data_IF_834893908120
#
_entry.id   IF_834893908120
#
_cell.length_a   1.000
_cell.length_b   1.000
_cell.length_c   1.000
_cell.angle_alpha   90.00
_cell.angle_beta   90.00
_cell.angle_gamma   90.00
#
_symmetry.space_group_name_H-M   'P 1'
#
loop_
_entity.id
_entity.type
_entity.pdbx_description
1 polymer ?
#
# COMPACT_ATOMS: atom_id res chain seq x y z
N UNK A 1 12.87 -26.55 -9.10
CA UNK A 1 11.10 -25.97 -8.23
C UNK A 1 11.23 -24.92 -8.54
N UNK A 2 10.65 -24.34 -10.28
CA UNK A 2 10.23 -23.17 -10.69
C UNK A 2 8.88 -22.89 -10.75
N UNK A 3 8.62 -21.29 -9.67
CA UNK A 3 7.29 -20.86 -9.69
C UNK A 3 7.12 -20.31 -10.55
N UNK A 4 6.03 -20.38 -11.27
CA UNK A 4 5.32 -19.77 -12.53
C UNK A 4 4.82 -18.30 -12.73
N UNK A 5 5.31 -17.38 -13.26
CA UNK A 5 5.30 -16.11 -14.35
C UNK A 5 3.82 -16.53 -13.93
N UNK A 6 2.38 -15.96 -14.09
CA UNK A 6 1.48 -15.16 -14.52
C UNK A 6 1.39 -14.34 -15.94
N UNK A 7 1.18 -14.67 -16.90
CA UNK A 7 1.18 -13.98 -17.98
C UNK A 7 -0.78 -14.52 -18.76
N UNK A 8 -0.85 -13.17 -18.40
CA UNK A 8 -2.58 -13.83 -19.30
C UNK A 8 -2.52 -12.11 -20.15
N UNK A 9 -3.19 -12.02 -21.61
CA UNK A 9 -3.40 -12.98 -22.32
C UNK A 9 -3.31 -12.25 -24.17
N UNK A 10 -2.83 -13.06 -24.61
CA UNK A 10 -2.95 -12.88 -26.15
C UNK A 10 -4.32 -12.58 -27.17
N UNK A 11 -4.42 -11.15 -27.34
CA UNK A 11 -4.90 -11.43 -28.42
C UNK A 11 -4.41 -10.83 -30.02
N UNK A 12 -4.58 -11.55 -30.92
CA UNK A 12 -3.71 -11.87 -32.22
C UNK A 12 -5.10 -11.23 -33.10
N UNK A 13 -4.76 -10.03 -33.88
CA UNK A 13 -5.22 -9.98 -35.00
C UNK A 13 -3.91 -9.79 -36.42
N UNK A 14 -3.41 -11.17 -36.79
CA UNK A 14 -3.04 -10.83 -38.30
C UNK A 14 -4.45 -10.45 -39.38
N UNK A 15 -4.35 -9.39 -39.76
CA UNK A 15 -4.50 -9.01 -41.50
C UNK A 15 -3.14 -8.18 -41.94
N UNK A 16 -2.99 -9.10 -43.47
CA UNK A 16 -2.01 -8.80 -44.18
C UNK A 16 -3.16 -8.63 -45.58
N UNK A 17 -2.80 -7.63 -46.10
CA UNK A 17 -2.13 -7.20 -47.21
C UNK A 17 -3.19 -5.85 -48.10
N UNK A 18 -2.05 -5.29 -49.46
CA UNK A 18 -2.09 -3.76 -49.96
C UNK A 18 -2.03 -2.99 -49.77
N UNK A 19 -1.21 -2.11 -49.32
CA UNK A 19 -0.62 -1.87 -50.80
C UNK A 19 -1.11 -0.77 -51.75
N UNK A 20 -0.57 0.90 -51.58
CA UNK A 20 -0.26 1.76 -52.51
C UNK A 20 0.33 3.12 -51.36
N UNK A 21 1.38 3.54 -51.85
CA UNK A 21 2.24 4.78 -51.48
C UNK A 21 1.46 5.73 -51.97
N UNK A 22 0.79 7.11 -50.91
CA UNK A 22 1.24 8.65 -51.73
C UNK A 22 1.28 9.31 -50.75
N UNK A 23 2.82 9.86 -50.85
CA UNK A 23 2.45 11.28 -49.83
C UNK A 23 1.81 12.46 -49.35
N UNK A 24 1.68 12.90 -47.64
CA UNK A 24 1.88 14.17 -47.74
C UNK A 24 1.66 13.96 -46.38
N UNK A 25 3.12 14.48 -45.67
CA UNK A 25 2.92 15.15 -44.58
C UNK A 25 3.39 17.01 -44.73
N UNK A 26 2.69 18.17 -43.66
CA UNK A 26 2.35 17.95 -42.17
C UNK A 26 0.91 18.06 -42.06
N UNK A 27 0.03 18.27 -41.08
CA UNK A 27 -0.07 19.02 -40.18
C UNK A 27 -0.37 19.12 -38.82
N UNK A 28 0.17 19.69 -37.96
CA UNK A 28 -0.05 19.96 -36.63
C UNK A 28 -1.18 19.85 -35.93
N UNK A 29 -1.97 18.49 -35.56
CA UNK A 29 -3.37 19.28 -34.68
C UNK A 29 -2.20 17.73 -33.30
N UNK A 30 -1.63 18.34 -32.57
CA UNK A 30 -1.22 18.31 -30.85
C UNK A 30 -2.61 17.86 -30.38
N UNK A 31 -3.13 16.88 -30.54
CA UNK A 31 -4.65 16.43 -29.63
C UNK A 31 -3.67 16.42 -28.57
N UNK A 32 -3.80 17.61 -27.83
CA UNK A 32 -3.93 17.30 -25.89
C UNK A 32 -5.53 16.44 -26.41
N UNK A 33 -4.98 15.14 -26.07
CA UNK A 33 -6.07 14.30 -25.46
C UNK A 33 -5.51 14.45 -24.05
N UNK A 34 -6.44 15.14 -23.84
CA UNK A 34 -6.42 14.76 -21.39
C UNK A 34 -7.00 13.65 -21.47
N UNK A 35 -6.16 12.77 -21.70
CA UNK A 35 -6.69 11.16 -20.81
C UNK A 35 -6.82 11.59 -19.42
N UNK A 36 -8.46 12.14 -19.47
CA UNK A 36 -8.61 11.75 -17.99
C UNK A 36 -7.53 11.40 -17.07
N UNK A 37 -7.00 12.14 -16.03
CA UNK A 37 -6.00 11.46 -15.36
C UNK A 37 -7.26 11.33 -14.25
N UNK A 38 -7.71 9.78 -14.04
CA UNK A 38 -8.21 9.01 -13.09
C UNK A 38 -7.01 9.94 -11.60
N UNK A 39 -7.45 10.85 -11.38
CA UNK A 39 -6.87 11.44 -9.89
C UNK A 39 -7.14 9.94 -9.20
N UNK A 40 -6.42 9.25 -8.76
CA UNK A 40 -6.07 7.68 -7.89
C UNK A 40 -6.37 8.49 -6.32
N UNK A 41 -7.31 8.67 -5.85
CA UNK A 41 -7.74 9.44 -4.25
C UNK A 41 -7.07 8.85 -3.63
N UNK A 42 -5.86 9.36 -3.07
CA UNK A 42 -4.95 8.15 -1.68
C UNK A 42 -5.96 8.26 -0.55
N UNK A 43 -5.82 7.37 0.31
CA UNK A 43 -6.02 6.98 1.49
C UNK A 43 -5.29 7.81 2.38
N UNK A 44 -5.93 8.40 3.23
CA UNK A 44 -5.56 9.73 3.99
C UNK A 44 -6.35 9.29 5.53
N UNK A 45 -5.76 9.21 6.69
CA UNK A 45 -5.96 9.37 7.58
C UNK A 45 -6.35 10.75 8.44
N UNK A 46 -8.52 11.03 8.36
CA UNK A 46 -8.80 12.27 8.39
C UNK A 46 -8.33 12.27 10.14
N UNK A 47 -8.81 11.73 10.94
CA UNK A 47 -8.80 12.02 12.58
C UNK A 47 -8.26 10.91 13.08
N UNK A 48 -7.27 10.69 13.83
CA UNK A 48 -6.85 9.46 15.37
C UNK A 48 -7.42 10.27 16.52
N UNK A 49 -8.09 9.17 17.40
CA UNK A 49 -8.66 9.34 18.66
C UNK A 49 -9.21 8.15 19.65
N UNK A 50 -9.22 8.95 20.40
CA UNK A 50 -10.08 7.43 21.31
C UNK A 50 -11.61 6.82 21.13
N UNK A 51 -11.70 7.44 20.02
CA UNK A 51 -13.44 6.94 19.78
C UNK A 51 -12.81 5.79 18.52
N UNK A 52 -11.52 5.75 17.80
CA UNK A 52 -11.01 5.00 16.68
C UNK A 52 -10.39 6.37 15.92
N UNK A 53 -9.79 5.76 14.84
CA UNK A 53 -9.44 5.95 13.55
C UNK A 53 -10.75 6.26 12.34
N UNK A 54 -10.21 7.28 11.35
CA UNK A 54 -11.34 8.16 10.31
C UNK A 54 -10.26 7.83 9.28
N UNK A 55 -10.53 6.97 8.23
CA UNK A 55 -10.12 7.13 7.08
C UNK A 55 -11.07 7.05 5.93
N UNK A 56 -10.76 8.51 5.50
CA UNK A 56 -11.90 9.19 4.57
C UNK A 56 -13.06 9.27 5.44
N UNK A 57 -14.17 8.32 4.88
CA UNK A 57 -15.59 8.50 4.89
C UNK A 57 -15.82 7.03 6.31
N UNK A 58 -15.09 6.12 6.71
CA UNK A 58 -14.66 5.11 7.89
C UNK A 58 -14.24 5.06 8.87
N UNK A 59 -15.00 4.84 9.85
CA UNK A 59 -14.26 5.18 10.79
C UNK A 59 -13.99 3.41 11.45
N UNK A 60 -12.61 3.19 11.84
CA UNK A 60 -11.92 1.44 12.86
C UNK A 60 -12.21 2.50 14.18
N UNK A 61 -12.96 0.81 14.82
CA UNK A 61 -12.34 1.03 16.14
C UNK A 61 -11.44 -0.46 16.75
N UNK A 62 -11.22 -1.17 15.45
CA UNK A 62 -10.16 -2.48 15.44
C UNK A 62 -8.96 -1.76 14.61
N UNK A 63 -8.10 -2.89 14.83
CA UNK A 63 -7.05 -2.88 14.01
C UNK A 63 -6.99 -2.73 12.54
N UNK A 64 -5.83 -2.39 11.69
CA UNK A 64 -6.45 -2.06 10.40
C UNK A 64 -5.03 -2.01 9.68
N UNK A 65 -4.88 -2.33 8.37
CA UNK A 65 -3.67 -1.88 7.19
C UNK A 65 -4.06 -1.05 6.21
N UNK A 66 -3.60 0.33 5.78
CA UNK A 66 -3.61 1.05 5.05
C UNK A 66 -2.22 1.41 4.05
N UNK A 67 -2.77 1.50 2.90
CA UNK A 67 -1.62 2.25 2.10
C UNK A 67 -2.50 3.05 1.18
N UNK A 68 -1.53 3.97 0.46
CA UNK A 68 -2.00 5.37 -0.38
C UNK A 68 -2.81 4.59 -1.77
N UNK A 69 -2.79 3.64 -2.12
CA UNK A 69 -3.27 3.31 -3.40
C UNK A 69 -4.29 2.13 -2.90
N UNK A 70 -4.74 1.51 -1.41
CA UNK A 70 -5.45 0.61 -1.29
C UNK A 70 -6.74 0.77 -0.60
N UNK A 71 -7.22 0.05 -0.16
CA UNK A 71 -9.11 0.14 0.62
C UNK A 71 -8.18 -0.29 1.90
N UNK A 72 -8.53 0.50 3.10
CA UNK A 72 -8.17 -0.23 3.84
C UNK A 72 -9.22 -1.19 4.98
N UNK A 73 -7.90 -2.29 5.25
CA UNK A 73 -8.36 -3.58 5.32
C UNK A 73 -8.40 -4.28 7.19
N UNK A 74 -9.39 -4.89 7.16
CA UNK A 74 -9.10 -4.92 8.88
C UNK A 74 -8.84 -6.06 8.97
N UNK A 75 -7.97 -5.95 10.22
CA UNK A 75 -6.40 -6.65 10.41
C UNK A 75 -7.02 -7.06 11.96
N UNK A 76 -7.02 -8.90 12.33
CA UNK A 76 -7.45 -9.25 13.79
C UNK A 76 -6.01 -9.07 14.67
N UNK A 77 -5.19 -8.32 14.67
CA UNK A 77 -4.54 -8.00 16.24
C UNK A 77 -5.25 -6.82 16.43
N UNK A 78 -5.15 -7.57 18.17
CA UNK A 78 -6.08 -6.68 19.40
C UNK A 78 -4.80 -5.77 20.26
N UNK A 79 -3.78 -6.01 19.74
CA UNK A 79 -2.25 -5.64 20.73
C UNK A 79 -1.20 -5.97 19.79
N UNK A 80 -0.45 -5.04 20.48
CA UNK A 80 1.14 -5.82 19.52
C UNK A 80 1.54 -7.30 20.04
N UNK A 81 1.13 -7.48 21.90
CA UNK A 81 1.42 -9.22 22.19
C UNK A 81 1.15 -9.95 21.46
N UNK A 82 -0.25 -9.63 20.57
CA UNK A 82 -1.07 -10.74 19.91
C UNK A 82 -0.52 -10.78 18.22
N UNK A 83 0.71 -10.05 17.83
CA UNK A 83 1.13 -10.31 16.71
C UNK A 83 1.50 -10.96 16.57
N UNK A 84 1.22 -12.39 16.08
CA UNK A 84 1.57 -13.52 15.60
C UNK A 84 3.16 -13.59 14.48
N UNK A 85 4.02 -14.50 14.60
CA UNK A 85 5.11 -14.55 13.83
C UNK A 85 4.06 -14.23 12.30
N UNK A 86 3.66 -15.51 12.13
CA UNK A 86 3.11 -15.78 10.73
C UNK A 86 2.06 -14.39 10.03
N UNK A 87 1.34 -13.60 11.43
CA UNK A 87 1.17 -12.09 11.03
C UNK A 87 1.99 -10.94 10.09
N UNK A 88 2.96 -11.20 10.73
CA UNK A 88 4.65 -10.76 10.38
C UNK A 88 5.16 -10.96 9.41
N UNK A 89 5.32 -12.53 9.21
CA UNK A 89 5.49 -12.77 7.88
C UNK A 89 4.77 -12.33 6.78
N UNK A 90 3.32 -12.26 7.22
CA UNK A 90 2.40 -11.83 5.53
C UNK A 90 2.22 -10.25 5.23
N UNK A 91 3.03 -9.43 6.29
CA UNK A 91 3.54 -8.20 6.23
C UNK A 91 4.56 -7.71 5.52
N UNK A 92 5.38 -9.10 5.86
CA UNK A 92 6.79 -8.59 5.20
C UNK A 92 6.75 -9.14 3.52
N UNK A 93 5.89 -9.87 3.09
CA UNK A 93 5.55 -9.91 1.91
C UNK A 93 4.59 -8.81 0.67
N UNK A 94 4.55 -8.38 1.51
CA UNK A 94 4.06 -6.80 1.50
C UNK A 94 5.05 -5.56 0.37
N UNK A 95 4.90 -5.84 -0.94
CA UNK A 95 5.74 -4.89 -1.64
C UNK A 95 5.19 -3.42 -1.20
N UNK A 96 6.62 -2.66 -0.60
CA UNK A 96 6.21 -1.51 -0.29
C UNK A 96 7.88 -0.80 0.00
N UNK A 97 7.31 0.43 -0.49
CA UNK A 97 9.12 1.39 -0.07
C UNK A 97 9.41 1.15 1.82
N UNK A 98 8.08 1.68 2.66
CA UNK A 98 7.77 1.98 3.98
C UNK A 98 7.11 1.00 4.49
N UNK A 99 7.58 -0.24 5.66
CA UNK A 99 6.43 -0.61 6.61
C UNK A 99 6.54 -0.07 7.75
N UNK A 100 5.36 0.36 8.22
CA UNK A 100 5.47 0.56 9.72
C UNK A 100 4.28 0.16 10.48
N UNK A 101 4.37 0.30 11.80
CA UNK A 101 3.62 -0.70 12.91
C UNK A 101 3.04 -0.14 13.60
N UNK A 102 1.98 0.69 13.54
CA UNK A 102 1.51 1.43 14.87
C UNK A 102 1.12 0.30 15.95
N UNK A 103 1.69 0.47 17.01
CA UNK A 103 1.87 -0.67 18.29
C UNK A 103 0.60 -0.49 19.34
N UNK A 104 -0.25 0.63 19.21
CA UNK A 104 -0.85 1.38 19.83
C UNK A 104 -1.21 2.01 20.80
N UNK A 105 -1.63 2.67 22.38
CA UNK A 105 -0.91 3.74 22.76
C UNK A 105 0.48 3.80 23.04
N UNK A 106 1.27 3.32 23.40
CA UNK A 106 2.62 2.76 23.71
C UNK A 106 3.37 2.60 22.35
N UNK A 107 5.16 3.07 22.13
CA UNK A 107 5.43 2.55 21.19
C UNK A 107 6.05 0.95 22.05
N UNK A 108 6.00 -0.18 21.45
CA UNK A 108 6.49 -1.19 21.65
C UNK A 108 7.47 -1.80 20.52
N UNK A 109 8.67 -3.03 20.67
CA UNK A 109 9.83 -3.39 20.16
C UNK A 109 9.49 -4.30 19.89
N UNK A 110 9.65 -5.18 18.64
CA UNK A 110 9.71 -6.82 18.53
C UNK A 110 10.55 -7.89 19.43
N UNK A 111 10.12 -8.79 19.61
CA UNK A 111 11.07 -10.02 20.36
C UNK A 111 11.93 -10.37 19.36
N UNK A 112 12.78 -11.42 20.17
CA UNK A 112 13.56 -12.14 19.72
C UNK A 112 13.15 -12.68 18.17
N UNK A 113 12.27 -13.23 18.19
CA UNK A 113 11.13 -13.95 17.19
C UNK A 113 10.96 -13.62 16.59
N UNK A 114 10.22 -12.50 16.67
CA UNK A 114 9.90 -11.18 15.46
C UNK A 114 10.92 -10.66 14.97
N UNK A 115 11.96 -10.27 15.50
CA UNK A 115 13.05 -9.51 15.04
C UNK A 115 13.60 -10.71 13.60
N UNK A 116 13.79 -11.90 14.10
CA UNK A 116 14.61 -13.25 12.85
C UNK A 116 13.72 -12.88 11.99
N UNK A 117 12.27 -12.98 12.28
CA UNK A 117 11.23 -13.08 10.64
C UNK A 117 12.14 -11.57 10.05
N UNK A 118 11.79 -10.52 10.61
CA UNK A 118 12.02 -9.08 9.95
C UNK A 118 13.76 -9.41 9.15
N UNK A 119 14.53 -9.86 10.24
CA UNK A 119 15.66 -10.31 9.04
C UNK A 119 15.74 -10.99 8.75
N UNK A 120 15.21 -12.53 8.44
CA UNK A 120 14.72 -12.92 7.46
C UNK A 120 14.35 -12.80 6.21
N UNK A 121 12.96 -12.32 5.80
CA UNK A 121 12.79 -11.38 5.01
C UNK A 121 13.81 -10.11 4.64
N UNK A 122 14.48 -10.31 4.98
CA UNK A 122 15.56 -8.56 4.59
C UNK A 122 14.55 -7.62 4.89
N UNK A 123 13.69 -7.41 5.71
CA UNK A 123 12.51 -6.20 6.08
C UNK A 123 12.92 -5.52 6.80
N UNK A 124 12.83 -4.18 6.74
CA UNK A 124 13.07 -2.97 7.69
C UNK A 124 11.60 -2.70 8.06
N UNK A 125 11.39 -2.06 9.30
CA UNK A 125 9.82 -2.37 9.80
C UNK A 125 10.35 -1.28 10.78
N UNK A 126 9.18 0.06 10.68
CA UNK A 126 9.52 1.23 11.68
C UNK A 126 8.57 0.84 12.99
N UNK A 127 8.61 0.40 14.35
CA UNK A 127 7.76 1.04 14.96
C UNK A 127 7.41 2.04 15.93
N UNK A 128 6.27 2.37 16.12
CA UNK A 128 6.18 3.65 16.42
C UNK A 128 4.16 3.85 17.60
N UNK A 129 4.38 4.57 18.04
CA UNK A 129 2.95 3.98 18.57
C UNK A 129 2.16 4.49 17.66
N UNK A 130 0.66 3.91 17.67
CA UNK A 130 -0.35 4.28 16.14
C UNK A 130 -0.91 5.65 16.42
N UNK A 131 -0.78 6.54 17.12
CA UNK A 131 -1.06 7.81 16.97
C UNK A 131 0.00 8.55 15.97
N UNK A 132 1.39 8.44 16.19
CA UNK A 132 2.28 8.99 15.58
C UNK A 132 2.29 8.09 13.72
N UNK A 133 2.29 6.94 13.87
CA UNK A 133 2.00 5.90 13.01
C UNK A 133 0.84 6.66 11.87
N UNK A 134 -0.24 7.41 12.60
CA UNK A 134 -1.18 7.69 11.72
C UNK A 134 -0.51 9.11 10.90
N UNK A 135 -0.26 9.86 11.48
CA UNK A 135 0.42 11.17 10.95
C UNK A 135 1.70 11.49 10.15
N UNK A 136 2.62 10.12 10.53
CA UNK A 136 3.92 9.83 9.70
C UNK A 136 3.34 9.15 8.25
N UNK A 137 1.97 8.26 8.30
CA UNK A 137 2.05 7.64 7.41
C UNK A 137 1.13 8.85 6.36
N UNK A 138 0.29 9.99 6.64
CA UNK A 138 -0.39 10.75 5.80
C UNK A 138 1.03 11.71 5.30
N UNK A 139 1.79 11.86 6.26
CA UNK A 139 3.26 12.46 5.43
C UNK A 139 4.01 11.50 4.33
N UNK A 140 4.12 10.50 4.66
CA UNK A 140 4.60 9.67 3.05
C UNK A 140 3.72 9.61 2.11
N UNK A 141 2.35 9.10 2.47
CA UNK A 141 1.63 8.95 1.83
C UNK A 141 1.32 10.54 0.85
N UNK A 142 1.61 11.62 1.00
CA UNK A 142 1.73 12.62 0.53
C UNK A 142 3.06 13.13 -0.33
N UNK A 143 3.98 12.73 -0.02
CA UNK A 143 5.30 12.39 -0.35
C UNK A 143 5.40 11.36 -1.46
N UNK A 144 4.46 10.73 -1.96
CA UNK A 144 4.62 10.05 -3.07
C UNK A 144 5.17 8.71 -2.74
N UNK A 145 5.31 7.85 -1.30
CA UNK A 145 5.82 6.96 -1.06
C UNK A 145 5.00 5.87 -1.01
N UNK A 146 5.41 4.83 -1.31
CA UNK A 146 4.68 3.24 -1.58
C UNK A 146 4.74 2.90 0.11
N UNK A 147 3.99 3.48 1.27
CA UNK A 147 4.05 2.82 2.61
C UNK A 147 2.52 2.42 2.92
N UNK A 148 3.17 0.89 3.68
CA UNK A 148 2.44 0.07 4.15
C UNK A 148 2.46 0.79 5.95
N UNK A 149 1.09 0.83 6.06
CA UNK A 149 0.93 0.69 7.73
C UNK A 149 0.00 -0.21 7.77
N UNK A 150 0.12 -0.62 9.35
CA UNK A 150 -0.13 -2.02 10.24
C UNK A 150 -0.60 -1.27 11.74
N UNK A 151 -1.94 -0.32 12.16
CA UNK A 151 -2.02 0.29 12.83
C UNK A 151 -2.78 -0.91 13.83
N UNK A 152 -2.48 -0.76 14.76
CA UNK A 152 -2.95 -1.58 16.03
C UNK A 152 -3.91 -0.23 17.38
N UNK A 153 -5.33 -0.93 17.54
CA UNK A 153 -6.31 0.10 17.55
C UNK A 153 -6.55 -0.77 19.07
N UNK A 154 -6.73 -0.07 20.64
CA UNK A 154 -7.03 1.08 20.85
C UNK A 154 -5.85 2.04 20.81
N UNK A 155 -5.56 3.27 20.65
CA UNK A 155 -4.99 4.60 20.65
C UNK A 155 -4.94 5.05 21.92
#
# INVERSE_FOLDING_TARGET
MHVGFYRINAIGKFFCRQGIDQRRSPKLTETMELEAEISKTRALIASCGPRGVVVAEKTFTQSFLIAPDGTPADWEVRGFSALSPARLEQLCLVESDVLMIGTGVTQCFPDAGLTQILAKHGRSVEFMNSRTACSTFNVLALDDRQVMAAIILPL
#
